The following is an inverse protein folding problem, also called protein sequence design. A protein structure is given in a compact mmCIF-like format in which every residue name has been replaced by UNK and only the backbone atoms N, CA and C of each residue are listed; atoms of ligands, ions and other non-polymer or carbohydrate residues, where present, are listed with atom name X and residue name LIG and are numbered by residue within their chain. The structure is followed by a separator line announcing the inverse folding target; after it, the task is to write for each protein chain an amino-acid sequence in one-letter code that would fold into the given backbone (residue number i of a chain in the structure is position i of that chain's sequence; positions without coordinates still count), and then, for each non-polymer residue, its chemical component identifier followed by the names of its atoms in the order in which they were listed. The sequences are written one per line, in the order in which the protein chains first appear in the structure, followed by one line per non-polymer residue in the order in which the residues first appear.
data_IF_634255481113
#
_entry.id   IF_634255481113
#
_cell.length_a   1.000
_cell.length_b   1.000
_cell.length_c   1.000
_cell.angle_alpha   90.00
_cell.angle_beta   90.00
_cell.angle_gamma   90.00
#
_symmetry.space_group_name_H-M   'P 1'
#
loop_
_entity.id
_entity.type
_entity.pdbx_description
1 polymer ?
#
# COMPACT_ATOMS: atom_id res chain seq x y z
N UNK A 1 -52.59 -10.18 -16.70
CA UNK A 1 -51.47 -9.84 -16.15
C UNK A 1 -51.42 -9.38 -14.63
N UNK A 2 -51.16 -9.71 -13.71
CA UNK A 2 -49.54 -10.42 -13.61
C UNK A 2 -49.77 -11.10 -11.97
N UNK A 3 -49.98 -12.01 -11.39
CA UNK A 3 -49.39 -12.24 -10.23
C UNK A 3 -48.33 -13.08 -9.85
N UNK A 4 -47.50 -13.12 -10.58
CA UNK A 4 -46.29 -13.46 -10.39
C UNK A 4 -44.84 -12.97 -9.57
N UNK A 5 -45.74 -11.44 -9.64
CA UNK A 5 -44.47 -10.42 -8.63
C UNK A 5 -44.96 -10.95 -7.00
N UNK A 6 -45.61 -11.38 -6.51
CA UNK A 6 -45.93 -11.53 -4.93
C UNK A 6 -44.79 -12.86 -4.34
N UNK A 7 -44.68 -13.80 -5.53
CA UNK A 7 -43.84 -14.84 -5.40
C UNK A 7 -42.37 -14.44 -5.73
N UNK A 8 -42.28 -13.31 -6.94
CA UNK A 8 -40.62 -12.94 -7.06
C UNK A 8 -40.52 -12.13 -5.52
N UNK A 9 -41.51 -10.88 -5.02
CA UNK A 9 -41.06 -10.22 -3.94
C UNK A 9 -40.66 -10.95 -2.69
N UNK A 10 -41.99 -12.41 -2.67
CA UNK A 10 -42.00 -12.97 -1.14
C UNK A 10 -40.13 -13.73 -1.61
N UNK A 11 -40.15 -14.82 -2.58
CA UNK A 11 -38.57 -15.38 -2.56
C UNK A 11 -37.38 -13.78 -2.00
N UNK A 12 -37.08 -12.82 -2.79
CA UNK A 12 -36.31 -11.68 -2.86
C UNK A 12 -36.49 -11.11 -1.41
N UNK A 13 -37.52 -11.16 -0.25
CA UNK A 13 -37.34 -11.20 0.98
C UNK A 13 -37.00 -12.06 1.72
N UNK A 14 -37.37 -13.23 1.59
CA UNK A 14 -36.95 -14.53 1.96
C UNK A 14 -35.51 -14.77 1.94
N UNK A 15 -34.77 -14.56 0.80
CA UNK A 15 -33.41 -14.34 0.66
C UNK A 15 -32.68 -12.83 1.30
N UNK A 16 -33.19 -11.80 1.49
CA UNK A 16 -32.93 -11.05 2.15
C UNK A 16 -32.84 -11.26 3.78
N UNK A 17 -33.74 -12.01 3.90
CA UNK A 17 -34.15 -12.00 5.31
C UNK A 17 -32.96 -13.21 5.77
N UNK A 18 -32.86 -14.26 5.05
CA UNK A 18 -31.36 -15.31 5.32
C UNK A 18 -30.04 -14.36 5.36
N UNK A 19 -29.94 -13.73 4.48
CA UNK A 19 -28.71 -12.84 4.46
C UNK A 19 -28.22 -12.05 6.08
N UNK A 20 -29.41 -11.10 5.83
CA UNK A 20 -29.76 -10.79 7.17
C UNK A 20 -29.29 -11.76 8.64
N UNK A 21 -30.02 -12.71 8.80
CA UNK A 21 -29.72 -13.53 9.58
C UNK A 21 -28.89 -14.45 9.67
N UNK A 22 -27.48 -14.92 8.52
CA UNK A 22 -26.44 -14.97 8.37
C UNK A 22 -25.25 -14.13 8.60
N UNK A 23 -25.63 -12.81 8.86
CA UNK A 23 -24.48 -12.03 8.49
C UNK A 23 -24.87 -11.69 10.88
N UNK A 24 -25.92 -11.27 11.03
CA UNK A 24 -25.75 -11.33 12.57
C UNK A 24 -25.09 -12.69 13.39
N UNK A 25 -25.48 -14.00 12.78
CA UNK A 25 -25.11 -15.30 13.14
C UNK A 25 -23.22 -15.00 13.60
N UNK A 26 -22.47 -14.40 12.10
CA UNK A 26 -21.70 -14.29 12.16
C UNK A 26 -20.80 -13.54 12.69
N UNK A 27 -21.55 -12.22 12.93
CA UNK A 27 -21.20 -11.01 14.18
C UNK A 27 -21.03 -11.92 15.74
N UNK A 28 -21.86 -12.31 15.49
CA UNK A 28 -21.97 -12.97 17.20
C UNK A 28 -21.26 -14.56 17.32
N UNK A 29 -20.76 -15.66 16.05
CA UNK A 29 -19.88 -16.32 16.13
C UNK A 29 -18.55 -15.69 16.49
N UNK A 30 -17.79 -14.73 15.63
CA UNK A 30 -16.69 -14.05 15.54
C UNK A 30 -16.83 -12.84 15.68
N UNK A 31 -16.88 -12.37 16.99
CA UNK A 31 -17.20 -10.85 16.98
C UNK A 31 -15.89 -10.17 16.56
N UNK A 32 -16.47 -8.69 16.26
CA UNK A 32 -14.74 -8.40 16.03
C UNK A 32 -14.03 -8.17 17.27
N UNK A 33 -12.53 -8.63 17.42
CA UNK A 33 -11.58 -8.17 18.18
C UNK A 33 -11.25 -7.06 18.64
N UNK A 34 -11.51 -6.45 19.98
CA UNK A 34 -11.42 -4.96 20.17
C UNK A 34 -9.88 -5.15 21.00
N UNK A 35 -9.12 -4.24 20.26
CA UNK A 35 -7.69 -4.38 21.22
C UNK A 35 -7.64 -3.79 22.54
N UNK A 36 -8.52 -3.40 22.84
CA UNK A 36 -8.84 -3.23 24.64
C UNK A 36 -9.30 -4.65 25.14
N UNK A 37 -9.73 -5.66 24.28
CA UNK A 37 -10.18 -6.79 25.11
C UNK A 37 -9.40 -7.90 24.81
N UNK A 38 -8.22 -7.34 23.99
CA UNK A 38 -6.80 -8.68 24.55
C UNK A 38 -5.86 -8.53 25.85
N UNK A 39 -5.57 -9.26 26.59
CA UNK A 39 -5.30 -9.25 27.66
C UNK A 39 -3.43 -9.10 27.00
N UNK A 40 -3.24 -8.00 28.09
CA UNK A 40 -1.78 -7.48 27.97
C UNK A 40 -1.06 -8.69 27.94
N UNK A 41 -0.03 -8.78 27.60
CA UNK A 41 1.16 -9.84 27.45
C UNK A 41 2.49 -9.95 28.81
N UNK A 42 2.17 -10.30 30.17
CA UNK A 42 3.02 -9.81 30.73
C UNK A 42 3.90 -10.00 30.78
N UNK A 43 4.75 -10.71 29.57
CA UNK A 43 6.38 -10.90 29.02
C UNK A 43 6.95 -10.33 28.09
N UNK A 44 5.86 -9.28 27.57
CA UNK A 44 6.54 -8.25 27.07
C UNK A 44 6.81 -7.07 27.62
N UNK A 45 7.69 -6.55 27.88
CA UNK A 45 8.28 -5.38 28.24
C UNK A 45 7.82 -3.90 27.06
N UNK A 46 7.10 -2.94 27.43
CA UNK A 46 6.93 -1.93 26.66
C UNK A 46 7.97 -1.36 26.14
N UNK A 47 7.74 -1.36 24.66
CA UNK A 47 8.79 -0.64 23.72
C UNK A 47 9.34 1.11 23.92
N UNK A 48 10.36 1.57 23.61
CA UNK A 48 10.62 2.68 23.96
C UNK A 48 9.28 4.07 23.44
N UNK A 49 9.07 4.39 24.18
CA UNK A 49 7.82 5.97 23.66
C UNK A 49 8.36 6.09 22.26
N UNK A 50 9.73 6.61 22.16
CA UNK A 50 10.03 6.98 20.84
C UNK A 50 10.38 5.50 19.37
N UNK A 51 9.55 4.30 19.97
CA UNK A 51 9.95 3.43 18.50
C UNK A 51 9.69 3.58 17.61
N UNK A 52 9.91 3.67 16.56
CA UNK A 52 9.15 4.02 15.17
C UNK A 52 8.82 2.63 14.99
N UNK A 53 7.20 2.35 14.44
CA UNK A 53 7.04 1.66 13.64
C UNK A 53 6.06 2.28 12.12
N UNK A 54 7.08 1.70 11.15
CA UNK A 54 6.87 2.17 10.02
C UNK A 54 6.03 0.60 9.02
N UNK A 55 6.40 1.39 7.75
CA UNK A 55 5.77 1.00 6.65
C UNK A 55 7.18 0.98 5.70
N UNK A 56 7.14 -0.16 4.54
CA UNK A 56 8.70 0.17 3.49
C UNK A 56 8.26 -0.58 2.42
N UNK A 57 8.81 0.28 1.31
CA UNK A 57 8.41 0.07 -0.36
C UNK A 57 9.61 0.26 -1.05
N UNK A 58 9.89 -0.19 -2.16
CA UNK A 58 10.89 0.31 -3.16
C UNK A 58 10.33 0.82 -4.63
N UNK A 59 11.46 2.00 -4.63
CA UNK A 59 10.71 2.36 -5.61
C UNK A 59 10.36 2.25 -7.05
N UNK A 60 10.47 0.84 -7.66
CA UNK A 60 10.36 0.40 -8.55
C UNK A 60 9.45 -1.17 -8.61
N UNK A 61 8.91 -1.31 -7.52
CA UNK A 61 7.83 -1.94 -7.17
C UNK A 61 6.32 -1.19 -6.40
N UNK A 62 6.33 -0.32 -6.51
CA UNK A 62 5.51 1.17 -6.49
C UNK A 62 5.53 2.17 -6.86
N UNK A 63 6.58 2.82 -7.69
CA UNK A 63 5.92 4.24 -8.49
C UNK A 63 5.58 3.81 -9.43
N UNK A 64 5.50 3.23 -10.52
CA UNK A 64 5.45 2.89 -11.40
C UNK A 64 6.40 3.76 -12.61
N UNK A 65 6.03 3.43 -13.95
CA UNK A 65 7.03 4.07 -15.13
C UNK A 65 8.17 3.68 -15.41
N UNK A 66 8.92 2.98 -14.88
CA UNK A 66 10.42 2.99 -14.36
C UNK A 66 10.99 1.75 -15.26
N UNK A 67 11.07 2.74 -16.61
CA UNK A 67 11.09 1.32 -17.56
C UNK A 67 12.82 2.03 -18.12
N UNK A 68 14.00 2.82 -17.48
CA UNK A 68 15.59 2.97 -17.73
C UNK A 68 16.20 1.90 -16.61
N UNK A 69 16.26 0.85 -15.88
CA UNK A 69 17.20 0.27 -14.89
C UNK A 69 16.87 -1.33 -15.85
N UNK A 70 17.76 -1.61 -14.84
CA UNK A 70 18.33 -3.69 -15.37
C UNK A 70 16.96 -4.15 -15.01
N UNK A 71 16.19 -3.98 -13.93
CA UNK A 71 14.79 -4.90 -13.80
C UNK A 71 13.94 -4.34 -14.59
N UNK A 72 13.92 -3.70 -15.04
CA UNK A 72 12.87 -3.16 -16.69
C UNK A 72 13.20 -3.74 -17.65
N UNK A 73 14.54 -4.08 -17.80
CA UNK A 73 15.16 -4.83 -18.94
C UNK A 73 15.05 -6.34 -18.64
N UNK A 74 15.14 -6.66 -17.78
CA UNK A 74 15.04 -8.01 -16.95
C UNK A 74 13.53 -9.01 -17.10
N UNK A 75 12.59 -8.08 -16.26
CA UNK A 75 11.54 -8.09 -16.59
C UNK A 75 10.46 -7.83 -18.55
N UNK A 76 11.52 -7.62 -19.32
CA UNK A 76 10.99 -7.36 -20.63
C UNK A 76 11.09 -8.77 -21.36
N UNK A 77 12.19 -9.51 -20.75
CA UNK A 77 12.74 -10.65 -21.51
C UNK A 77 11.59 -11.90 -21.21
N UNK A 78 11.02 -13.06 -22.25
CA UNK A 78 10.32 -14.06 -21.85
C UNK A 78 10.75 -14.70 -21.10
N UNK A 79 9.83 -15.18 -20.22
CA UNK A 79 10.09 -16.38 -19.28
C UNK A 79 11.29 -15.90 -17.78
N UNK A 80 11.48 -14.59 -17.66
CA UNK A 80 12.20 -14.30 -16.37
C UNK A 80 10.97 -13.94 -15.40
N UNK A 81 10.00 -13.45 -15.46
CA UNK A 81 9.33 -12.93 -14.75
C UNK A 81 7.85 -14.41 -14.63
N UNK A 82 7.29 -14.39 -13.22
CA UNK A 82 5.64 -15.64 -13.26
C UNK A 82 4.67 -15.05 -14.05
N UNK A 83 4.43 -15.34 -15.20
CA UNK A 83 3.21 -14.56 -15.60
C UNK A 83 3.75 -13.60 -16.58
N UNK A 84 4.83 -13.35 -16.99
CA UNK A 84 5.41 -11.80 -17.61
C UNK A 84 4.75 -10.78 -17.96
N UNK A 85 4.59 -10.41 -16.56
CA UNK A 85 3.84 -9.08 -16.18
C UNK A 85 4.67 -8.55 -15.45
N UNK A 86 5.44 -7.37 -16.22
CA UNK A 86 6.48 -6.56 -15.73
C UNK A 86 5.68 -5.51 -14.82
N UNK A 87 6.37 -4.80 -14.03
CA UNK A 87 6.20 -3.79 -13.12
C UNK A 87 5.43 -2.23 -13.31
N UNK A 88 5.34 -2.35 -14.68
CA UNK A 88 4.48 -0.98 -15.34
C UNK A 88 4.13 0.25 -14.92
N UNK A 89 2.31 0.14 -14.56
CA UNK A 89 2.30 1.16 -13.55
C UNK A 89 2.43 1.13 -12.06
N UNK A 90 2.96 -0.09 -11.52
CA UNK A 90 2.70 -0.85 -10.35
C UNK A 90 1.54 0.15 -9.39
N UNK A 91 1.75 0.28 -8.04
CA UNK A 91 0.29 0.62 -7.40
C UNK A 91 0.37 2.27 -7.94
N UNK A 92 1.31 2.81 -9.08
CA UNK A 92 1.10 4.32 -9.00
C UNK A 92 1.32 5.17 -8.20
N UNK A 93 2.31 4.98 -6.85
CA UNK A 93 2.87 6.01 -5.87
C UNK A 93 3.50 6.95 -6.70
N UNK A 94 3.89 6.99 -7.47
CA UNK A 94 4.62 8.26 -8.31
C UNK A 94 4.10 9.13 -8.05
N UNK A 95 2.30 9.27 -8.11
CA UNK A 95 1.38 9.44 -8.40
C UNK A 95 0.21 10.15 -7.76
N UNK A 96 0.99 9.47 -6.68
CA UNK A 96 -0.60 9.39 -5.63
C UNK A 96 0.69 9.32 -4.16
N UNK A 97 1.73 10.06 -3.88
CA UNK A 97 2.65 10.13 -2.59
C UNK A 97 1.75 10.17 -1.49
N UNK A 98 0.93 11.74 -1.40
CA UNK A 98 -0.35 12.13 -0.76
C UNK A 98 -1.20 11.47 -0.32
N UNK A 99 -1.78 10.77 -1.17
CA UNK A 99 -2.95 9.36 -0.81
C UNK A 99 -2.13 8.89 0.07
N UNK A 100 -1.17 8.10 -0.25
CA UNK A 100 -0.20 6.64 0.34
C UNK A 100 0.23 7.34 1.64
N UNK A 101 0.63 8.84 1.77
CA UNK A 101 1.21 9.37 3.46
C UNK A 101 -0.10 9.10 4.41
N UNK A 102 -1.52 9.97 3.85
CA UNK A 102 -2.56 10.05 4.13
C UNK A 102 -3.22 8.26 4.79
N UNK A 103 -2.52 7.30 3.82
CA UNK A 103 -3.25 6.07 4.86
C UNK A 103 -2.19 5.50 5.23
N UNK A 104 -0.93 5.97 5.34
CA UNK A 104 0.52 5.43 6.77
C UNK A 104 0.13 6.26 7.97
N UNK A 105 -0.25 7.54 7.77
CA UNK A 105 -1.09 8.26 8.78
C UNK A 105 -2.18 7.55 9.66
N UNK A 106 -3.17 7.05 8.81
CA UNK A 106 -4.54 6.14 9.05
C UNK A 106 -4.28 5.42 9.69
N UNK A 107 -2.88 4.32 9.55
CA UNK A 107 -2.82 2.95 10.30
C UNK A 107 -1.90 3.08 11.24
N UNK A 108 -1.55 4.77 11.90
CA UNK A 108 -0.60 5.24 12.94
C UNK A 108 0.84 4.72 12.70
N UNK A 109 1.53 5.05 11.30
CA UNK A 109 2.78 4.81 11.26
C UNK A 109 3.62 5.97 11.72
N UNK A 110 4.62 6.07 11.83
CA UNK A 110 5.64 7.24 12.44
C UNK A 110 6.88 7.09 12.08
N UNK A 111 7.09 6.33 10.69
CA UNK A 111 8.56 6.40 9.92
C UNK A 111 7.98 5.62 8.86
N UNK A 112 8.31 5.61 7.75
CA UNK A 112 8.38 5.31 6.29
C UNK A 112 9.57 5.15 5.50
N UNK A 113 10.19 3.72 5.21
CA UNK A 113 11.58 3.60 4.75
C UNK A 113 11.04 3.45 3.04
N UNK A 114 11.26 4.50 2.07
CA UNK A 114 11.55 4.25 0.88
C UNK A 114 12.95 4.22 0.01
N UNK A 115 13.04 3.65 -1.50
CA UNK A 115 14.02 4.46 -2.13
C UNK A 115 13.92 5.21 -2.87
N UNK A 116 15.10 5.35 -4.00
CA UNK A 116 14.97 6.21 -4.89
C UNK A 116 15.31 5.47 -6.24
N UNK A 117 14.42 5.71 -6.91
CA UNK A 117 14.78 5.32 -8.58
C UNK A 117 15.84 6.18 -9.23
N UNK A 118 17.30 5.61 -9.38
CA UNK A 118 18.28 6.11 -9.91
C UNK A 118 17.84 6.09 -11.45
N UNK A 119 17.68 5.36 -12.07
CA UNK A 119 17.13 5.79 -13.56
C UNK A 119 16.48 6.81 -13.75
N UNK A 120 15.33 7.13 -12.73
CA UNK A 120 14.76 8.60 -12.58
C UNK A 120 15.52 9.37 -12.89
N UNK A 121 16.36 9.50 -11.60
CA UNK A 121 17.45 10.72 -10.95
C UNK A 121 18.34 11.00 -11.92
N UNK A 122 19.41 10.22 -12.64
CA UNK A 122 20.27 10.35 -13.16
C UNK A 122 19.83 9.26 -14.36
N UNK A 123 19.30 9.44 -15.37
CA UNK A 123 18.83 8.28 -16.43
C UNK A 123 19.72 8.15 -17.31
N UNK A 124 20.56 8.85 -17.40
CA UNK A 124 22.31 8.40 -17.76
C UNK A 124 23.40 9.18 -17.29
N UNK A 125 24.86 8.67 -17.38
CA UNK A 125 25.77 9.14 -16.68
C UNK A 125 25.76 10.96 -16.58
N UNK A 126 26.03 11.63 -16.09
CA UNK A 126 26.37 12.74 -15.79
C UNK A 126 24.81 13.55 -16.07
N UNK A 127 23.73 12.98 -16.50
CA UNK A 127 22.28 13.85 -17.05
C UNK A 127 21.31 13.81 -15.94
N UNK A 128 21.88 14.79 -14.85
CA UNK A 128 20.73 14.99 -13.78
C UNK A 128 19.44 15.18 -14.07
N UNK A 129 18.45 14.75 -13.42
CA UNK A 129 16.87 15.11 -13.90
C UNK A 129 16.37 15.92 -12.18
N UNK A 130 16.74 17.29 -12.31
CA UNK A 130 16.00 18.09 -11.23
C UNK A 130 14.34 17.78 -11.40
N UNK A 131 13.55 17.44 -11.86
CA UNK A 131 12.21 16.99 -12.03
C UNK A 131 12.04 15.95 -10.72
N UNK A 132 12.63 14.93 -11.17
CA UNK A 132 12.65 13.78 -10.33
C UNK A 132 13.42 13.67 -8.81
N UNK A 133 14.24 14.37 -8.66
CA UNK A 133 14.82 14.83 -7.47
C UNK A 133 14.01 16.17 -6.64
N UNK A 134 13.45 16.76 -7.63
CA UNK A 134 12.34 17.54 -6.68
C UNK A 134 10.92 16.79 -6.15
N UNK A 135 10.71 15.66 -7.03
CA UNK A 135 10.02 14.88 -6.75
C UNK A 135 10.27 14.04 -4.74
N UNK A 136 11.23 13.62 -4.90
CA UNK A 136 11.97 13.02 -3.50
C UNK A 136 11.83 14.01 -2.82
N UNK A 137 12.23 15.45 -2.78
CA UNK A 137 12.18 16.54 -2.25
C UNK A 137 10.96 16.85 -1.13
N UNK A 138 10.03 16.58 -2.83
CA UNK A 138 8.89 16.45 -2.15
C UNK A 138 7.74 15.59 -1.22
N UNK A 139 7.99 14.54 -1.88
CA UNK A 139 8.08 13.38 -0.50
C UNK A 139 8.52 13.51 0.86
N UNK A 140 9.67 13.91 1.18
CA UNK A 140 10.30 13.72 2.18
C UNK A 140 9.51 14.80 3.22
N UNK A 141 9.16 16.15 2.36
CA UNK A 141 8.93 17.43 2.66
C UNK A 141 7.48 16.67 3.64
N UNK A 142 7.10 15.96 2.55
CA UNK A 142 4.97 15.49 2.98
C UNK A 142 5.18 14.75 4.39
N UNK A 143 6.59 13.55 4.10
CA UNK A 143 6.54 12.72 5.55
C UNK A 143 6.67 13.75 6.48
N UNK A 144 7.58 14.21 6.72
CA UNK A 144 7.83 15.15 7.84
C UNK A 144 6.53 16.21 8.41
N UNK A 145 6.12 16.68 7.24
CA UNK A 145 4.42 17.40 7.91
C UNK A 145 3.24 16.44 8.03
N UNK A 146 3.30 15.05 8.04
CA UNK A 146 2.69 14.42 8.64
C UNK A 146 3.19 13.84 9.62
N UNK A 147 4.12 14.38 10.31
CA UNK A 147 4.85 13.74 11.30
C UNK A 147 5.34 12.30 11.19
N UNK A 148 5.95 11.65 9.40
CA UNK A 148 6.35 10.02 9.57
C UNK A 148 7.92 10.98 9.54
N UNK A 149 8.99 9.80 9.56
CA UNK A 149 10.11 9.63 9.87
C UNK A 149 10.73 9.26 9.10
N UNK A 150 11.21 9.76 7.93
CA UNK A 150 11.76 9.06 6.47
C UNK A 150 13.06 8.77 6.56
N UNK A 151 12.82 7.46 6.01
CA UNK A 151 14.25 6.49 5.94
C UNK A 151 14.35 5.89 4.82
N UNK A 152 15.58 6.95 4.16
CA UNK A 152 15.51 6.74 2.89
C UNK A 152 16.86 5.67 2.06
N UNK A 153 16.39 4.72 1.42
CA UNK A 153 17.73 4.06 0.84
C UNK A 153 18.03 4.19 -0.85
N UNK A 154 19.27 4.49 -0.69
CA UNK A 154 19.80 4.99 -1.66
C UNK A 154 19.94 3.88 -3.06
N UNK A 155 19.81 3.03 -2.66
CA UNK A 155 19.66 1.88 -3.49
C UNK A 155 19.29 0.00 -3.80
N UNK A 156 17.96 0.08 -4.14
CA UNK A 156 17.13 -1.13 -3.91
C UNK A 156 17.05 -2.44 -5.07
N UNK A 157 18.36 -2.56 -5.75
CA UNK A 157 17.95 -3.32 -6.73
C UNK A 157 18.21 -2.67 -7.48
N UNK A 158 18.04 -1.83 -8.30
CA UNK A 158 17.32 -1.21 -9.47
C UNK A 158 18.85 0.00 -9.95
N UNK A 159 19.60 -0.38 -11.03
CA UNK A 159 20.70 0.46 -11.83
C UNK A 159 20.46 0.75 -13.01
#
# INVERSE_FOLDING_TARGET
MRRWWHWVLGAVGALVLAYLIACIALDLAEPNVEFADIPENPFVTPLPADFLWGTATSAHQVEGGNIWNDWARFEAETGNIKGGVGSGLAVDHWNRVTEDIGLMGAIGANAFRFSIEWSRVEPSEGSWSEEAWSHYQDEVAQLREAGIEPMVTLLHFTL
#
